data_IF_042592749713
#
_entry.id   IF_042592749713
#
_cell.length_a   1.000
_cell.length_b   1.000
_cell.length_c   1.000
_cell.angle_alpha   90.00
_cell.angle_beta   90.00
_cell.angle_gamma   90.00
#
_symmetry.space_group_name_H-M   'P 1'
#
loop_
_entity.id
_entity.type
_entity.pdbx_description
1 polymer ?
#
# COMPACT_ATOMS: atom_id res chain seq x y z
N UNK A 1 -18.00 -8.49 -7.17
CA UNK A 1 -16.56 -9.47 -7.45
C UNK A 1 -15.82 -9.73 -6.34
N UNK A 2 -15.12 -10.92 -6.55
CA UNK A 2 -14.57 -11.40 -5.54
C UNK A 2 -13.31 -10.58 -4.73
N UNK A 3 -12.92 -9.44 -5.68
CA UNK A 3 -11.57 -8.73 -5.16
C UNK A 3 -12.27 -7.28 -4.28
N UNK A 4 -13.67 -7.14 -4.75
CA UNK A 4 -13.95 -6.32 -3.90
C UNK A 4 -14.94 -6.54 -3.02
N UNK A 5 -15.44 -8.39 -2.90
CA UNK A 5 -15.45 -8.63 -1.38
C UNK A 5 -14.40 -8.98 -0.58
N UNK A 6 -13.44 -9.13 -1.09
CA UNK A 6 -11.75 -9.11 -0.33
C UNK A 6 -11.64 -8.19 0.47
N UNK A 7 -11.74 -7.32 -0.46
CA UNK A 7 -11.74 -5.47 0.23
C UNK A 7 -12.44 -5.12 0.94
N UNK A 8 -13.94 -5.55 0.74
CA UNK A 8 -14.95 -4.84 1.61
C UNK A 8 -14.72 -5.75 2.87
N UNK A 9 -14.38 -7.10 3.01
CA UNK A 9 -14.47 -7.49 4.34
C UNK A 9 -12.76 -7.11 4.92
N UNK A 10 -11.85 -6.81 4.48
CA UNK A 10 -10.55 -6.63 5.19
C UNK A 10 -11.19 -4.80 5.38
N UNK A 11 -11.29 -3.92 4.63
CA UNK A 11 -11.89 -2.43 5.42
C UNK A 11 -12.66 -3.03 5.93
N UNK A 12 -13.55 -3.55 6.40
CA UNK A 12 -14.45 -3.64 7.21
C UNK A 12 -14.22 -3.78 8.70
N UNK A 13 -12.65 -4.76 8.70
CA UNK A 13 -12.00 -5.12 9.78
C UNK A 13 -11.37 -3.68 10.12
N UNK A 14 -10.59 -2.96 9.61
CA UNK A 14 -9.98 -1.96 9.63
C UNK A 14 -10.33 -1.08 10.71
N UNK A 15 -9.38 -0.62 12.00
CA UNK A 15 -10.37 0.13 12.49
C UNK A 15 -9.77 1.77 12.34
N UNK A 16 -10.37 2.64 12.04
CA UNK A 16 -10.45 3.23 11.68
C UNK A 16 -10.63 4.85 12.82
N UNK A 17 -10.25 4.40 13.40
CA UNK A 17 -10.87 5.47 14.86
C UNK A 17 -9.23 6.44 15.17
N UNK A 18 -8.03 5.98 13.95
CA UNK A 18 -7.06 6.49 14.81
C UNK A 18 -6.99 7.49 13.43
N UNK A 19 -6.66 8.48 14.17
CA UNK A 19 -6.02 9.84 12.80
C UNK A 19 -4.39 10.19 12.53
N UNK A 20 -4.14 9.80 11.34
CA UNK A 20 -4.18 8.80 10.25
C UNK A 20 -3.95 7.23 10.79
N UNK A 21 -5.23 6.68 9.99
CA UNK A 21 -4.65 5.43 9.91
C UNK A 21 -3.87 4.79 8.98
N UNK A 22 -3.52 4.24 8.88
CA UNK A 22 -1.71 3.83 8.31
C UNK A 22 -2.04 2.31 7.38
N UNK A 23 -2.06 2.08 6.56
CA UNK A 23 -2.03 0.97 5.43
C UNK A 23 -0.84 0.89 4.63
N UNK A 24 -0.56 -0.32 4.62
CA UNK A 24 0.65 -0.39 3.98
C UNK A 24 0.50 -1.68 3.21
N UNK A 25 0.85 -1.35 1.63
CA UNK A 25 0.56 -2.33 0.51
C UNK A 25 2.08 -3.08 0.45
N UNK A 26 2.25 -4.05 0.85
CA UNK A 26 2.86 -5.06 0.14
C UNK A 26 3.23 -6.34 -0.75
N UNK A 27 4.16 -6.58 -1.86
CA UNK A 27 3.87 -7.69 -2.88
C UNK A 27 4.79 -7.54 -3.35
N UNK A 28 4.90 -8.85 -4.24
CA UNK A 28 5.69 -8.61 -5.46
C UNK A 28 5.46 -7.60 -6.66
N UNK A 29 6.15 -7.49 -7.95
CA UNK A 29 6.27 -6.69 -8.93
C UNK A 29 5.02 -7.77 -9.76
N UNK A 30 4.23 -7.24 -10.23
CA UNK A 30 3.17 -7.35 -11.09
C UNK A 30 1.57 -7.87 -10.24
N UNK A 31 1.97 -7.77 -8.66
CA UNK A 31 0.53 -8.17 -7.97
C UNK A 31 -0.56 -7.36 -8.34
N UNK A 32 -0.15 -6.31 -9.02
CA UNK A 32 -1.87 -5.38 -8.74
C UNK A 32 -1.70 -4.67 -7.71
N UNK A 33 -0.72 -4.61 -6.86
CA UNK A 33 -0.71 -3.35 -5.70
C UNK A 33 -0.87 -2.03 -6.32
N UNK A 34 -0.50 -1.37 -7.23
CA UNK A 34 -0.80 0.51 -7.02
C UNK A 34 -2.11 0.10 -7.53
N UNK A 35 -2.49 -0.46 -8.56
CA UNK A 35 -4.04 -0.77 -8.87
C UNK A 35 -5.03 -1.17 -7.73
N UNK A 36 -4.33 -1.54 -6.73
CA UNK A 36 -5.19 -2.40 -5.33
C UNK A 36 -5.40 -1.06 -4.58
N UNK A 37 -4.56 -0.09 -4.70
CA UNK A 37 -4.03 0.84 -3.10
C UNK A 37 -5.35 1.82 -4.25
N UNK A 38 -5.05 1.77 -5.76
CA UNK A 38 -6.04 3.02 -5.99
C UNK A 38 -7.42 2.72 -6.00
N UNK A 39 -7.83 1.15 -5.72
CA UNK A 39 -9.33 0.68 -5.41
C UNK A 39 -9.62 0.99 -3.77
N UNK A 40 -8.65 0.92 -2.90
CA UNK A 40 -8.74 0.85 -1.57
C UNK A 40 -9.29 1.91 -1.09
N UNK A 41 -8.16 3.56 -2.20
CA UNK A 41 -8.46 4.95 -1.46
C UNK A 41 -9.82 5.05 -2.48
N UNK A 42 -10.18 4.87 -3.48
CA UNK A 42 -12.06 5.24 -3.67
C UNK A 42 -13.22 4.72 -2.69
N UNK A 43 -12.18 3.25 -2.38
CA UNK A 43 -13.43 2.89 -1.54
C UNK A 43 -13.54 3.75 -0.21
N UNK A 44 -12.63 4.03 0.53
CA UNK A 44 -12.35 4.65 1.58
C UNK A 44 -13.17 6.18 1.40
N UNK A 45 -12.80 6.46 0.47
CA UNK A 45 -13.72 8.19 0.00
C UNK A 45 -14.96 7.68 0.22
N UNK A 46 -15.57 6.78 -0.60
CA UNK A 46 -16.40 6.87 -1.69
C UNK A 46 -17.48 6.00 -0.01
N UNK A 47 -17.24 5.11 0.51
CA UNK A 47 -18.31 4.17 1.16
C UNK A 47 -17.54 4.56 2.86
N UNK A 48 -16.56 5.06 3.19
CA UNK A 48 -16.48 5.57 4.68
C UNK A 48 -16.44 6.88 4.90
N UNK A 49 -16.33 8.21 3.85
CA UNK A 49 -16.57 9.35 3.44
C UNK A 49 -14.46 9.85 4.51
N UNK A 50 -13.86 8.88 4.23
CA UNK A 50 -12.84 9.68 4.57
C UNK A 50 -11.91 9.96 4.10
N UNK A 51 -10.96 10.80 3.98
CA UNK A 51 -9.69 11.55 2.95
C UNK A 51 -8.67 10.88 3.05
N UNK A 52 -8.67 9.93 2.00
CA UNK A 52 -7.09 9.36 2.05
C UNK A 52 -6.22 9.90 1.29
N UNK A 53 -4.82 9.80 1.30
CA UNK A 53 -3.44 9.81 0.89
C UNK A 53 -2.28 8.55 0.33
N UNK A 54 -2.50 8.68 -1.18
CA UNK A 54 -1.68 7.54 -1.75
C UNK A 54 -0.62 8.49 -1.15
N UNK A 55 0.53 7.05 -1.08
CA UNK A 55 2.32 7.66 -1.08
C UNK A 55 2.90 6.77 -2.02
N UNK A 56 3.64 7.16 -2.91
CA UNK A 56 4.41 6.94 -3.77
C UNK A 56 6.11 6.17 -3.21
N UNK A 57 5.86 5.20 -2.62
CA UNK A 57 6.80 4.59 -1.95
C UNK A 57 7.75 4.01 -2.71
N UNK A 58 7.11 3.55 -3.95
CA UNK A 58 8.37 2.65 -4.89
C UNK A 58 9.51 3.36 -6.06
N UNK A 59 10.77 3.93 -5.31
CA UNK A 59 11.42 4.94 -5.78
C UNK A 59 12.21 4.16 -6.77
N UNK A 60 12.29 3.17 -7.15
CA UNK A 60 12.82 2.25 -8.31
C UNK A 60 12.69 1.94 -9.78
N UNK A 61 11.00 2.64 -9.72
CA UNK A 61 10.22 2.58 -10.99
C UNK A 61 9.64 3.48 -11.35
N UNK A 62 10.32 4.51 -11.94
CA UNK A 62 9.33 6.03 -12.24
C UNK A 62 8.27 5.74 -12.71
N UNK A 63 7.76 4.53 -13.60
CA UNK A 63 6.16 4.26 -14.41
C UNK A 63 5.39 3.77 -13.21
N UNK A 64 5.44 3.41 -12.14
CA UNK A 64 4.92 2.67 -10.81
C UNK A 64 4.43 4.81 -10.44
N UNK A 65 5.16 5.16 -10.19
CA UNK A 65 5.25 6.48 -9.17
C UNK A 65 4.40 7.82 -10.38
N UNK A 66 4.44 7.16 -11.24
CA UNK A 66 3.64 8.27 -12.84
C UNK A 66 2.31 7.31 -12.73
N UNK A 67 2.11 5.95 -12.92
CA UNK A 67 0.72 5.03 -12.80
C UNK A 67 0.18 5.42 -11.10
N UNK A 68 0.66 5.58 -10.49
CA UNK A 68 0.03 6.19 -8.99
C UNK A 68 -0.34 6.98 -9.05
N UNK A 69 0.32 8.32 -9.83
CA UNK A 69 -0.05 10.01 -9.73
C UNK A 69 -1.42 9.64 -10.46
N UNK A 70 -1.82 9.13 -11.53
CA UNK A 70 -2.58 9.36 -12.67
C UNK A 70 -3.63 8.45 -11.62
N UNK A 71 -3.82 7.40 -11.34
CA UNK A 71 -4.68 6.92 -10.32
C UNK A 71 -5.29 8.02 -9.48
N UNK A 72 -4.45 8.72 -8.73
CA UNK A 72 -4.84 9.79 -8.38
C UNK A 72 -5.71 10.87 -8.64
N UNK A 73 -5.45 11.24 -9.68
CA UNK A 73 -6.04 12.06 -10.37
C UNK A 73 -7.33 11.81 -11.23
N UNK A 74 -7.31 10.18 -11.40
CA UNK A 74 -8.99 10.05 -11.45
C UNK A 74 -9.81 9.60 -10.50
N UNK A 75 -9.05 9.55 -9.68
CA UNK A 75 -10.26 9.34 -8.56
C UNK A 75 -10.44 10.63 -7.10
N UNK A 76 -9.50 11.23 -7.62
CA UNK A 76 -9.35 13.15 -7.19
C UNK A 76 -8.84 12.42 -5.51
N UNK A 77 -7.98 11.83 -5.88
CA UNK A 77 -6.94 11.49 -4.21
C UNK A 77 -5.93 11.82 -4.30
N UNK A 78 -5.05 12.79 -3.66
CA UNK A 78 -4.01 13.14 -3.09
C UNK A 78 -3.32 11.77 -3.07
N UNK A 79 -1.83 12.53 -4.29
CA UNK A 79 -0.92 11.64 -4.25
C UNK A 79 0.49 12.17 -3.77
N UNK A 80 1.23 11.77 -2.33
CA UNK A 80 2.85 12.25 -2.01
C UNK A 80 3.79 11.36 -2.77
N UNK A 81 4.38 12.27 -3.84
CA UNK A 81 4.97 12.03 -4.13
C UNK A 81 7.02 12.53 -4.56
N UNK A 82 8.15 12.01 -4.52
CA UNK A 82 8.85 12.51 -4.26
C UNK A 82 10.12 12.36 -5.69
N UNK A 83 9.02 11.46 -6.80
CA UNK A 83 10.23 11.00 -7.58
C UNK A 83 10.55 9.85 -7.29
N UNK A 84 11.96 9.40 -7.57
CA UNK A 84 13.02 8.33 -7.02
C UNK A 84 14.14 8.96 -6.80
N UNK A 85 14.12 10.38 -6.71
CA UNK A 85 15.72 10.64 -6.19
C UNK A 85 15.57 10.91 -4.25
N UNK A 86 14.44 10.47 -3.40
CA UNK A 86 14.46 10.44 -2.27
C UNK A 86 14.55 8.71 -1.84
N UNK A 87 14.77 8.67 -0.85
CA UNK A 87 14.96 7.20 0.03
C UNK A 87 13.21 7.22 0.54
N UNK A 88 12.78 5.70 0.39
CA UNK A 88 11.57 5.54 0.94
C UNK A 88 11.49 5.99 1.99
N UNK A 89 12.42 5.55 3.04
CA UNK A 89 11.98 6.07 4.47
C UNK A 89 11.42 7.91 4.26
N UNK A 90 13.08 8.54 3.55
CA UNK A 90 12.08 10.01 3.47
C UNK A 90 10.95 10.64 3.16
N UNK A 91 10.33 9.38 2.07
CA UNK A 91 9.01 9.74 1.58
C UNK A 91 8.06 9.80 2.37
N UNK A 92 7.91 8.31 3.05
CA UNK A 92 7.33 8.09 4.18
C UNK A 92 7.21 9.36 5.04
N UNK A 93 8.63 9.22 5.91
CA UNK A 93 8.42 10.73 6.95
C UNK A 93 7.69 11.86 6.38
N UNK A 94 8.09 12.26 5.33
CA UNK A 94 7.33 13.74 4.24
C UNK A 94 5.71 13.60 4.25
N UNK A 95 5.58 11.98 3.97
CA UNK A 95 4.01 11.68 3.68
C UNK A 95 3.19 11.90 5.08
N UNK A 96 3.65 11.49 6.20
CA UNK A 96 3.20 11.31 7.31
C UNK A 96 3.00 13.02 8.20
N UNK A 97 3.75 13.80 7.56
CA UNK A 97 3.73 15.39 7.84
C UNK A 97 2.87 15.74 7.10
N UNK A 98 2.24 15.48 5.78
CA UNK A 98 1.82 15.84 4.94
C UNK A 98 0.46 15.10 5.20
N UNK A 99 0.47 14.36 5.61
CA UNK A 99 -1.24 13.84 6.01
C UNK A 99 -1.18 15.21 7.45
N UNK A 100 -0.95 14.89 8.47
CA UNK A 100 -0.73 15.86 9.82
C UNK A 100 -1.61 16.94 9.56
N UNK A 101 -0.73 17.66 8.37
CA UNK A 101 -1.08 19.30 7.67
C UNK A 101 -2.20 19.29 6.94
N UNK A 102 -2.12 18.74 6.36
CA UNK A 102 -3.84 18.45 5.10
C UNK A 102 -5.11 17.73 5.67
N UNK A 103 -4.82 17.73 6.96
CA UNK A 103 -5.86 16.18 7.91
C UNK A 103 -6.43 15.08 7.02
N UNK A 104 -5.33 14.65 6.06
CA UNK A 104 -5.90 13.28 5.88
C UNK A 104 -6.20 11.96 7.06
N UNK A 105 -7.17 11.51 6.66
CA UNK A 105 -7.41 9.91 7.73
C UNK A 105 -7.44 9.05 7.26
N UNK A 106 -6.29 9.13 6.38
CA UNK A 106 -5.96 7.59 6.13
C UNK A 106 -4.54 7.63 5.22
N UNK A 107 -4.05 7.16 5.28
CA UNK A 107 -2.27 6.93 4.81
C UNK A 107 -2.09 5.57 3.98
N UNK A 108 -2.31 5.20 2.43
CA UNK A 108 -2.14 4.42 1.78
C UNK A 108 -0.82 4.20 1.22
N UNK A 109 0.27 3.31 1.49
CA UNK A 109 1.58 3.62 1.37
C UNK A 109 2.31 2.13 -0.02
N UNK A 110 2.27 2.90 -1.27
CA UNK A 110 2.26 1.69 -2.00
C UNK A 110 3.97 1.79 -1.94
N UNK A 111 4.53 0.62 -1.24
CA UNK A 111 5.71 0.06 -1.11
C UNK A 111 6.34 -0.41 -2.74
N UNK A 112 7.99 -0.12 -2.25
CA UNK A 112 8.35 -1.13 -3.72
C UNK A 112 8.55 -2.65 -3.44
N UNK A 113 8.40 -3.15 -4.68
CA UNK A 113 7.69 -4.48 -5.22
C UNK A 113 9.06 -5.43 -6.13
N UNK A 114 9.53 -6.16 -5.91
CA UNK A 114 10.62 -6.91 -6.85
C UNK A 114 9.61 -8.17 -7.77
N UNK A 115 10.68 -8.97 -8.32
CA UNK A 115 10.28 -10.44 -8.77
C UNK A 115 10.23 -11.28 -7.82
N UNK A 116 11.33 -11.30 -6.73
CA UNK A 116 11.25 -11.99 -5.92
C UNK A 116 11.72 -11.53 -4.50
N UNK A 117 11.20 -12.34 -3.75
CA UNK A 117 11.95 -11.63 -2.36
C UNK A 117 13.13 -11.63 -1.67
N UNK A 118 13.60 -10.59 -1.89
CA UNK A 118 15.44 -10.33 -1.46
C UNK A 118 15.96 -9.83 -0.06
N UNK A 119 16.63 -9.67 0.36
CA UNK A 119 17.39 -9.01 1.77
C UNK A 119 17.12 -7.75 1.64
N UNK A 120 17.53 -7.03 0.47
CA UNK A 120 17.66 -5.77 0.15
C UNK A 120 15.88 -4.60 0.46
N UNK A 121 15.15 -5.66 -0.10
CA UNK A 121 13.59 -5.25 -0.17
C UNK A 121 12.75 -5.24 0.87
N UNK A 122 13.40 -6.38 1.72
CA UNK A 122 12.46 -6.66 3.29
C UNK A 122 13.55 -5.68 4.39
N UNK A 123 14.62 -5.54 4.16
CA UNK A 123 14.74 -4.42 5.16
C UNK A 123 14.47 -2.91 4.53
N UNK A 124 14.15 -2.99 3.22
CA UNK A 124 13.46 -1.36 3.63
C UNK A 124 12.19 -1.66 3.88
N UNK A 125 11.43 -2.73 3.67
CA UNK A 125 9.93 -2.36 4.09
C UNK A 125 9.93 -2.62 5.04
N UNK A 126 10.83 -3.46 6.36
CA UNK A 126 11.17 -2.99 7.78
C UNK A 126 11.25 -1.83 8.35
N UNK A 127 11.95 -1.02 7.25
CA UNK A 127 12.30 0.45 7.69
C UNK A 127 11.52 0.82 7.45
N UNK A 128 10.41 1.19 6.33
CA UNK A 128 9.34 2.03 6.21
C UNK A 128 7.94 1.41 7.07
N UNK A 129 8.24 0.07 7.67
CA UNK A 129 7.22 -0.06 8.92
C UNK A 129 7.84 0.60 9.98
N UNK A 130 9.10 0.34 10.40
CA UNK A 130 9.37 1.47 11.41
C UNK A 130 9.32 2.95 11.56
N UNK A 131 9.13 3.42 10.92
CA UNK A 131 8.88 5.23 10.31
C UNK A 131 7.10 5.07 10.32
N UNK A 132 6.56 4.52 9.50
CA UNK A 132 4.96 4.48 9.34
C UNK A 132 4.26 4.25 10.73
N UNK A 133 4.82 3.04 11.20
CA UNK A 133 4.11 2.17 12.33
C UNK A 133 2.16 1.74 11.83
N UNK A 134 2.44 1.14 10.56
CA UNK A 134 1.07 0.69 9.90
C UNK A 134 0.17 0.03 11.28
N UNK A 135 -1.18 0.53 11.29
CA UNK A 135 -2.10 -0.28 11.78
C UNK A 135 -2.54 -1.48 10.59
N UNK A 136 -2.09 -1.31 9.67
CA UNK A 136 -2.60 -3.05 8.78
C UNK A 136 -1.44 -2.94 7.44
N UNK A 137 -0.69 -4.42 7.36
CA UNK A 137 0.21 -4.31 6.27
C UNK A 137 -0.43 -5.16 5.47
N UNK A 138 -1.28 -5.14 4.17
CA UNK A 138 -2.01 -5.55 3.41
C UNK A 138 -0.96 -6.41 2.04
N UNK A 139 -1.13 -7.77 1.97
CA UNK A 139 -0.35 -8.14 1.10
C UNK A 139 -0.74 -8.33 -0.09
N UNK A 140 -0.42 -7.78 -1.09
CA UNK A 140 -1.41 -8.40 -2.79
C UNK A 140 -0.73 -9.56 -3.34
N UNK A 141 -2.13 -10.47 -3.62
CA UNK A 141 -1.12 -11.69 -4.41
C UNK A 141 -1.81 -11.44 -5.39
N UNK A 142 -0.99 -12.06 -6.77
CA UNK A 142 -1.70 -12.64 -8.26
C UNK A 142 -1.93 -13.54 -7.83
N UNK A 143 -3.59 -14.18 -7.82
CA UNK A 143 -3.72 -15.51 -8.09
C UNK A 143 -3.37 -16.50 -9.36
N UNK A 144 -2.84 -15.49 -10.31
CA UNK A 144 -2.78 -16.53 -11.31
C UNK A 144 -1.40 -16.90 -11.29
N UNK A 145 -0.82 -16.51 -10.05
CA UNK A 145 0.55 -16.88 -10.24
C UNK A 145 0.74 -18.05 -8.86
N UNK A 146 -0.12 -18.33 -8.34
CA UNK A 146 -0.75 -18.78 -7.30
C UNK A 146 0.02 -20.16 -6.16
N UNK A 147 0.79 -20.48 -7.29
CA UNK A 147 1.27 -21.91 -7.06
C UNK A 147 2.06 -21.48 -5.44
N UNK A 148 2.64 -20.33 -5.04
CA UNK A 148 3.97 -20.22 -4.26
C UNK A 148 3.04 -19.05 -3.39
N UNK A 149 1.54 -18.61 -3.39
CA UNK A 149 1.18 -18.23 -2.34
C UNK A 149 1.21 -17.92 -1.14
N UNK A 150 1.10 -19.35 -0.90
CA UNK A 150 1.47 -19.70 0.98
C UNK A 150 2.95 -19.34 1.03
N UNK A 151 4.25 -19.65 0.70
CA UNK A 151 5.48 -19.31 0.19
C UNK A 151 5.76 -17.58 0.37
N UNK A 152 5.33 -16.95 -0.31
CA UNK A 152 5.51 -15.41 -0.21
C UNK A 152 4.71 -14.98 0.94
N UNK A 153 3.42 -15.32 1.65
CA UNK A 153 2.55 -15.11 2.49
C UNK A 153 3.45 -15.50 3.30
N UNK A 154 3.72 -16.42 4.01
CA UNK A 154 5.04 -16.43 5.13
C UNK A 154 6.37 -16.16 5.02
N UNK A 155 6.52 -15.82 4.24
CA UNK A 155 7.86 -14.92 4.13
C UNK A 155 8.04 -13.67 4.33
N UNK A 156 6.45 -12.85 3.52
CA UNK A 156 5.75 -11.41 4.32
C UNK A 156 5.75 -11.33 6.05
N UNK A 157 4.74 -12.39 6.24
CA UNK A 157 4.80 -12.47 7.90
C UNK A 157 5.77 -12.57 8.51
N UNK A 158 6.59 -13.43 8.54
CA UNK A 158 7.82 -13.63 9.28
C UNK A 158 8.58 -12.39 9.06
N UNK A 159 8.89 -11.49 8.26
CA UNK A 159 9.12 -9.68 8.32
C UNK A 159 8.88 -8.97 9.02
N UNK A 160 7.39 -8.95 8.57
CA UNK A 160 6.51 -7.63 8.30
C UNK A 160 5.47 -7.75 9.46
N UNK A 161 5.03 -8.98 9.63
CA UNK A 161 3.49 -9.16 10.37
C UNK A 161 2.71 -9.38 9.79
N UNK A 162 2.33 -9.28 8.44
CA UNK A 162 0.83 -8.99 7.77
C UNK A 162 -0.37 -9.05 8.24
N UNK A 163 -1.16 -8.67 8.33
CA UNK A 163 -2.49 -8.34 9.01
C UNK A 163 -4.01 -9.07 8.15
N UNK A 164 -3.12 -8.78 6.61
CA UNK A 164 -4.45 -9.45 5.91
C UNK A 164 -3.85 -9.62 4.56
N UNK A 165 -4.75 -9.80 3.51
CA UNK A 165 -3.86 -10.17 2.18
C UNK A 165 -5.38 -10.03 0.73
N UNK A 166 -4.87 -9.44 0.24
CA UNK A 166 -5.90 -9.21 -1.34
C UNK A 166 -5.21 -10.25 -2.43
N UNK A 167 -6.19 -11.04 -3.15
CA UNK A 167 -6.14 -11.65 -3.93
C UNK A 167 -6.58 -11.14 -5.49
N UNK A 168 -5.93 -10.82 -6.43
CA UNK A 168 -5.99 -9.86 -7.31
C UNK A 168 -6.08 -10.99 -8.58
N UNK A 169 -6.83 -10.84 -9.64
CA UNK A 169 -6.93 -11.25 -10.49
C UNK A 169 -7.33 -12.43 -10.95
N UNK A 170 -8.58 -13.02 -9.80
CA UNK A 170 -9.64 -13.90 -9.50
C UNK A 170 -10.38 -14.56 -10.81
#
# INVERSE_FOLDING_TARGET
DELVHLLGDEVSEVDFSKKPTVIMMVGLQGSGKTTTSGKIAKLIKTKYAKKPLLVAGDIYRPAAVDQLVTLGKQLDVPVYEKGTSESAENIVKGAMNYAALNNNDVIIIDTAGRLHIDEPLMQELANVKEIAKPDEILLVVDSLTGQDIVNVAASFNEKLSITGAVLTKL
#
